data_IF_531512275714
#
_entry.id   IF_531512275714
#
_cell.length_a   1.000
_cell.length_b   1.000
_cell.length_c   1.000
_cell.angle_alpha   90.00
_cell.angle_beta   90.00
_cell.angle_gamma   90.00
#
_symmetry.space_group_name_H-M   'P 1'
#
loop_
_entity.id
_entity.type
_entity.pdbx_description
1 polymer ?
#
# COMPACT_ATOMS: atom_id res chain seq x y z
N UNK A 1 38.64 -15.42 -24.43
CA UNK A 1 38.21 -14.45 -23.94
C UNK A 1 36.51 -14.53 -23.34
N UNK A 2 36.76 -14.96 -21.80
CA UNK A 2 35.93 -14.97 -21.41
C UNK A 2 35.41 -13.81 -20.42
N UNK A 3 33.75 -13.66 -21.12
CA UNK A 3 33.56 -12.27 -20.76
C UNK A 3 33.13 -12.63 -18.91
N UNK A 4 33.97 -11.54 -18.15
CA UNK A 4 33.64 -11.80 -16.51
C UNK A 4 32.11 -10.92 -17.09
N UNK A 5 30.85 -11.16 -16.47
CA UNK A 5 30.24 -10.23 -16.32
C UNK A 5 30.42 -10.01 -14.43
N UNK A 6 29.78 -8.65 -14.44
CA UNK A 6 30.16 -7.91 -13.34
C UNK A 6 29.66 -8.64 -11.65
N UNK A 7 30.34 -9.11 -11.31
CA UNK A 7 30.40 -8.97 -9.65
C UNK A 7 29.64 -7.92 -8.87
N UNK A 8 29.78 -6.63 -9.61
CA UNK A 8 28.99 -5.35 -9.08
C UNK A 8 27.62 -5.38 -9.19
N UNK A 9 26.95 -5.88 -10.21
CA UNK A 9 25.79 -5.84 -10.54
C UNK A 9 25.32 -6.81 -9.65
N UNK A 10 25.28 -7.55 -8.80
CA UNK A 10 24.59 -8.36 -8.23
C UNK A 10 24.65 -8.47 -6.87
N UNK A 11 25.37 -7.76 -6.40
CA UNK A 11 25.35 -6.90 -4.74
C UNK A 11 24.17 -5.81 -4.83
N UNK A 12 24.65 -4.90 -5.66
CA UNK A 12 23.42 -3.80 -5.68
C UNK A 12 21.67 -4.39 -5.87
N UNK A 13 21.33 -5.61 -6.89
CA UNK A 13 20.52 -6.00 -6.79
C UNK A 13 19.86 -6.91 -5.21
N UNK A 14 20.70 -7.17 -4.49
CA UNK A 14 20.28 -7.75 -2.96
C UNK A 14 19.82 -6.88 -2.35
N UNK A 15 20.21 -5.67 -2.26
CA UNK A 15 20.37 -4.36 -1.54
C UNK A 15 18.74 -3.82 -2.04
N UNK A 16 18.50 -3.90 -3.36
CA UNK A 16 17.29 -3.03 -3.96
C UNK A 16 15.93 -4.58 -3.51
N UNK A 17 16.07 -5.49 -3.21
CA UNK A 17 15.10 -6.42 -3.05
C UNK A 17 15.07 -6.58 -1.51
N UNK A 18 16.34 -6.53 -0.69
CA UNK A 18 16.21 -6.32 0.81
C UNK A 18 15.13 -4.69 0.93
N UNK A 19 15.30 -3.82 0.67
CA UNK A 19 14.26 -2.86 1.30
C UNK A 19 13.48 -2.51 0.29
N UNK A 20 13.29 -3.29 -0.93
CA UNK A 20 11.71 -3.53 -1.34
C UNK A 20 11.10 -4.58 -0.39
N UNK A 21 11.54 -5.67 0.65
CA UNK A 21 11.14 -6.66 1.01
C UNK A 21 11.02 -6.36 2.10
N UNK A 22 11.42 -5.25 3.20
CA UNK A 22 11.41 -4.80 4.43
C UNK A 22 10.44 -4.74 5.27
N UNK A 23 9.85 -5.41 6.17
CA UNK A 23 8.64 -5.33 6.58
C UNK A 23 9.32 -5.10 8.06
N UNK A 24 8.12 -3.94 8.67
CA UNK A 24 8.51 -3.76 10.40
C UNK A 24 7.11 -4.20 10.86
N UNK A 25 7.45 -5.22 12.06
CA UNK A 25 6.28 -6.30 13.16
C UNK A 25 5.91 -5.05 13.87
N UNK A 26 4.26 -4.98 14.08
CA UNK A 26 3.55 -4.53 14.61
C UNK A 26 4.01 -4.72 16.16
N UNK A 27 3.12 -3.46 16.62
CA UNK A 27 3.70 -2.96 18.02
C UNK A 27 3.00 -4.42 19.33
N UNK A 28 3.90 -4.63 19.80
CA UNK A 28 3.63 -6.43 20.87
C UNK A 28 2.54 -5.46 21.55
N UNK A 29 2.22 -4.71 22.22
CA UNK A 29 1.04 -4.52 22.93
C UNK A 29 -0.03 -4.47 22.12
N UNK A 30 -0.12 -3.83 20.72
CA UNK A 30 -1.54 -3.89 19.67
C UNK A 30 -1.70 -5.75 19.69
N UNK A 31 -0.85 -6.46 19.40
CA UNK A 31 -1.10 -7.66 19.12
C UNK A 31 -1.57 -8.40 19.76
N UNK A 32 -1.31 -8.04 21.66
CA UNK A 32 -1.88 -8.64 22.49
C UNK A 32 -3.33 -8.33 23.09
N UNK A 33 -3.63 -6.69 22.70
CA UNK A 33 -4.88 -6.34 22.90
C UNK A 33 -5.72 -6.72 21.80
N UNK A 34 -5.77 -7.18 20.47
CA UNK A 34 -6.01 -7.56 19.28
C UNK A 34 -6.50 -8.61 20.13
N UNK A 35 -5.31 -10.07 20.42
CA UNK A 35 -5.57 -11.14 20.91
C UNK A 35 -6.84 -10.88 21.89
N UNK A 36 -6.48 -10.24 23.29
CA UNK A 36 -7.35 -10.27 24.02
C UNK A 36 -8.88 -9.92 23.77
N UNK A 37 -9.17 -9.44 22.55
CA UNK A 37 -10.58 -8.50 21.80
C UNK A 37 -11.01 -9.94 21.11
N UNK A 38 -10.42 -10.93 21.35
CA UNK A 38 -10.79 -11.87 20.00
C UNK A 38 -10.69 -12.43 18.74
N UNK A 39 -9.51 -10.91 18.68
CA UNK A 39 -9.43 -10.86 17.15
C UNK A 39 -8.15 -11.59 16.91
N UNK A 40 -8.63 -13.10 16.90
CA UNK A 40 -7.74 -13.80 16.13
C UNK A 40 -7.93 -14.42 14.87
N UNK A 41 -8.94 -14.48 14.01
CA UNK A 41 -8.34 -14.54 12.70
C UNK A 41 -8.06 -13.34 11.99
N UNK A 42 -7.36 -13.16 11.44
CA UNK A 42 -7.12 -12.48 9.85
C UNK A 42 -7.99 -12.09 9.01
N UNK A 43 -8.43 -11.12 8.62
CA UNK A 43 -9.28 -10.63 7.77
C UNK A 43 -8.63 -10.07 6.49
N UNK A 44 -9.30 -10.36 5.45
CA UNK A 44 -8.95 -9.85 4.01
C UNK A 44 -9.53 -8.95 3.35
N UNK A 45 -9.11 -7.84 2.66
CA UNK A 45 -9.24 -6.53 2.04
C UNK A 45 -8.76 -6.43 1.00
N UNK A 46 -9.65 -5.89 0.11
CA UNK A 46 -9.42 -5.34 -1.10
C UNK A 46 -9.21 -4.02 -1.11
N UNK A 47 -7.98 -2.97 -1.37
CA UNK A 47 -8.06 -2.05 -1.75
C UNK A 47 -8.09 -0.89 -3.15
N UNK A 48 -9.05 -0.24 -3.40
CA UNK A 48 -9.13 0.39 -4.83
C UNK A 48 -8.27 1.95 -4.85
N UNK A 49 -7.33 2.28 -5.27
CA UNK A 49 -7.24 3.54 -5.72
C UNK A 49 -7.37 4.07 -6.93
N UNK A 50 -8.09 5.11 -6.56
CA UNK A 50 -8.73 5.92 -7.87
C UNK A 50 -7.79 7.10 -7.82
N UNK A 51 -8.18 8.46 -7.64
CA UNK A 51 -7.50 9.52 -7.97
C UNK A 51 -6.90 10.95 -6.72
N UNK A 52 -6.24 11.29 -6.60
CA UNK A 52 -5.57 12.23 -6.20
C UNK A 52 -5.67 13.70 -6.78
N UNK A 53 -6.50 14.59 -6.23
CA UNK A 53 -6.14 15.56 -6.12
C UNK A 53 -5.64 16.49 -5.96
N UNK A 54 -4.68 17.58 -6.56
CA UNK A 54 -3.22 18.17 -5.56
C UNK A 54 -3.90 20.10 -6.28
N UNK A 55 -4.90 20.75 -5.92
CA UNK A 55 -5.14 21.68 -6.68
C UNK A 55 -3.78 22.97 -6.55
N UNK A 56 -2.85 22.78 -5.35
CA UNK A 56 -1.95 23.81 -4.94
C UNK A 56 -0.54 23.16 -5.12
N UNK A 57 -0.48 22.33 -6.23
CA UNK A 57 0.91 21.33 -6.00
C UNK A 57 1.44 21.87 -7.55
N UNK A 58 2.43 22.65 -7.62
CA UNK A 58 3.29 23.29 -9.13
C UNK A 58 3.47 21.96 -9.90
N UNK A 59 2.49 22.19 -11.51
CA UNK A 59 2.41 21.49 -12.24
C UNK A 59 3.70 20.92 -13.22
N UNK A 60 4.75 21.73 -12.12
CA UNK A 60 6.31 21.20 -12.59
C UNK A 60 6.40 19.31 -12.68
N UNK A 61 7.42 19.29 -14.08
CA UNK A 61 7.20 17.58 -14.47
C UNK A 61 7.87 16.80 -12.77
N UNK A 62 6.74 16.53 -12.49
CA UNK A 62 7.31 15.86 -11.07
C UNK A 62 6.20 14.47 -11.24
N UNK A 63 7.37 13.53 -11.04
CA UNK A 63 6.43 12.36 -10.93
C UNK A 63 6.19 11.63 -9.77
N UNK A 64 4.95 11.66 -9.04
CA UNK A 64 4.41 11.62 -7.79
C UNK A 64 4.00 9.68 -7.52
N UNK A 65 4.97 9.20 -7.10
CA UNK A 65 4.72 7.77 -6.56
C UNK A 65 3.73 8.09 -5.42
N UNK A 66 2.44 7.21 -4.84
CA UNK A 66 1.84 6.84 -3.97
C UNK A 66 2.21 5.42 -2.98
N UNK A 67 2.76 6.58 -1.79
CA UNK A 67 2.91 5.05 -0.77
C UNK A 67 1.74 4.64 0.43
N UNK A 68 1.90 3.56 0.81
CA UNK A 68 1.05 2.96 1.67
C UNK A 68 1.69 2.26 2.66
N UNK A 69 1.39 2.35 3.55
CA UNK A 69 1.76 1.75 4.81
C UNK A 69 0.72 1.29 5.94
N UNK A 70 0.93 0.60 6.98
CA UNK A 70 -0.12 0.21 8.15
C UNK A 70 0.91 1.64 9.39
N UNK A 71 -0.59 1.49 10.14
CA UNK A 71 0.31 2.71 11.52
C UNK A 71 -0.51 2.43 12.21
N UNK A 72 -0.25 2.27 13.96
CA UNK A 72 -1.10 1.99 15.14
C UNK A 72 -0.98 3.17 15.31
N UNK A 73 -2.33 4.16 15.22
CA UNK A 73 -1.94 5.29 16.26
C UNK A 73 -2.24 5.47 17.81
N UNK A 74 -2.56 4.30 18.47
CA UNK A 74 -1.91 4.81 20.14
C UNK A 74 -0.55 4.49 20.53
N UNK A 75 0.04 3.55 19.70
CA UNK A 75 1.46 3.47 20.22
C UNK A 75 2.58 4.53 19.01
N UNK A 76 2.11 5.13 17.83
CA UNK A 76 2.53 5.80 17.05
C UNK A 76 3.38 5.39 15.89
N UNK A 77 3.47 4.12 15.49
CA UNK A 77 4.21 3.10 15.27
C UNK A 77 4.28 2.57 13.70
N UNK A 78 4.73 2.74 12.99
CA UNK A 78 4.43 2.29 11.54
C UNK A 78 5.11 0.91 11.32
N UNK A 79 4.24 -0.05 11.00
CA UNK A 79 4.47 -1.31 10.83
C UNK A 79 3.94 -1.74 9.57
N UNK A 80 4.37 -3.00 9.14
CA UNK A 80 4.35 -3.81 7.41
C UNK A 80 5.04 -3.63 7.05
N UNK A 81 5.05 -3.86 5.69
CA UNK A 81 5.92 -3.47 4.69
C UNK A 81 5.11 -2.07 3.86
N UNK A 82 5.92 -1.09 3.48
CA UNK A 82 5.38 0.16 2.84
C UNK A 82 5.52 -0.09 1.30
N UNK A 83 3.98 -0.32 1.03
CA UNK A 83 3.64 -0.61 -0.62
C UNK A 83 4.00 0.92 -1.31
N UNK A 84 4.78 0.77 -2.80
CA UNK A 84 4.83 1.88 -3.29
C UNK A 84 4.57 1.97 -4.82
N UNK A 85 3.76 2.96 -5.53
CA UNK A 85 3.33 2.27 -6.44
C UNK A 85 4.49 3.20 -8.31
N UNK A 86 4.06 2.59 -9.15
CA UNK A 86 4.92 3.47 -10.09
C UNK A 86 4.49 4.93 -10.12
N UNK A 87 5.58 5.81 -10.36
CA UNK A 87 5.49 7.23 -10.35
C UNK A 87 4.40 7.40 -11.18
N UNK A 88 3.51 7.98 -11.17
CA UNK A 88 2.55 8.46 -12.42
C UNK A 88 2.56 10.25 -12.50
N UNK A 89 2.45 10.71 -13.77
CA UNK A 89 2.88 12.08 -14.09
C UNK A 89 1.01 12.82 -13.40
N UNK A 90 1.31 14.64 -13.38
CA UNK A 90 0.13 14.48 -12.72
C UNK A 90 -0.33 15.65 -14.16
N UNK A 91 -1.89 15.48 -14.08
CA UNK A 91 -2.18 16.57 -14.85
C UNK A 91 -3.92 17.26 -14.71
N UNK A 92 -4.04 18.48 -15.03
CA UNK A 92 -4.95 19.27 -14.24
C UNK A 92 -4.72 19.37 -13.09
N UNK A 93 -3.93 19.54 -12.16
CA UNK A 93 -4.28 19.15 -10.63
C UNK A 93 -4.56 17.89 -10.28
N UNK A 94 -4.46 16.99 -11.05
CA UNK A 94 -4.86 15.45 -10.59
C UNK A 94 -3.94 14.23 -11.10
N UNK A 95 -3.92 13.05 -10.11
CA UNK A 95 -3.34 12.16 -10.49
C UNK A 95 -3.60 10.92 -10.62
N UNK A 96 -3.75 9.98 -11.54
CA UNK A 96 -4.97 8.96 -11.51
C UNK A 96 -4.20 7.59 -10.98
N UNK A 97 -4.14 7.03 -9.97
CA UNK A 97 -3.56 5.18 -9.77
C UNK A 97 -4.78 4.82 -10.15
N UNK A 98 -4.62 3.18 -10.65
CA UNK A 98 -5.32 2.25 -11.03
C UNK A 98 -4.82 1.12 -10.47
N UNK A 99 -3.90 1.33 -9.33
CA UNK A 99 -3.92 -0.56 -8.67
C UNK A 99 -4.92 -0.62 -7.61
N UNK A 100 -4.78 -2.11 -7.42
CA UNK A 100 -6.30 -2.80 -6.56
C UNK A 100 -5.02 -3.40 -5.84
N UNK A 101 -4.75 -3.26 -4.70
CA UNK A 101 -3.71 -3.47 -3.29
C UNK A 101 -5.05 -4.53 -2.36
N UNK A 102 -4.13 -6.19 -2.26
CA UNK A 102 -4.52 -6.66 -1.23
C UNK A 102 -3.62 -6.99 -0.35
N UNK A 103 -4.48 -7.06 1.15
CA UNK A 103 -3.57 -7.48 2.60
C UNK A 103 -5.01 -7.81 3.18
N UNK A 104 -3.95 -8.79 4.25
CA UNK A 104 -5.13 -9.45 5.71
C UNK A 104 -4.24 -8.74 7.13
N UNK A 105 -4.90 -8.42 7.65
CA UNK A 105 -4.57 -8.17 9.17
C UNK A 105 -5.61 -8.74 9.96
N UNK A 106 -4.92 -9.15 11.19
CA UNK A 106 -5.54 -9.91 12.62
C UNK A 106 -5.95 -8.49 13.33
N UNK A 107 -5.03 -7.33 13.49
CA UNK A 107 -5.10 -6.17 13.75
C UNK A 107 -6.11 -5.64 13.91
N UNK A 108 -7.74 -6.06 14.18
CA UNK A 108 -8.97 -5.47 13.98
C UNK A 108 -9.28 -4.30 14.94
N UNK A 109 -8.40 -3.53 15.31
CA UNK A 109 -8.33 -2.71 16.33
C UNK A 109 -8.61 -1.19 15.35
N UNK A 110 -9.49 -0.35 16.04
CA UNK A 110 -9.55 0.92 15.40
C UNK A 110 -8.44 1.95 15.24
N UNK A 111 -7.46 1.61 16.12
CA UNK A 111 -5.99 2.09 16.15
C UNK A 111 -5.06 2.09 14.82
N UNK A 112 -5.73 0.48 14.24
CA UNK A 112 -4.54 0.41 13.01
C UNK A 112 -5.34 1.20 11.73
N UNK A 113 -4.52 1.50 11.43
CA UNK A 113 -4.89 2.47 9.62
C UNK A 113 -4.25 2.33 9.28
N UNK A 114 -4.48 2.68 7.16
CA UNK A 114 -3.58 2.53 6.51
C UNK A 114 -3.13 4.11 5.98
N UNK A 115 -1.84 4.38 6.14
CA UNK A 115 -1.52 5.55 5.60
C UNK A 115 -1.05 5.98 4.53
N UNK A 116 -1.88 7.03 3.27
CA UNK A 116 -1.01 6.93 2.17
C UNK A 116 -0.50 8.30 1.86
N UNK A 117 0.44 8.04 1.58
CA UNK A 117 1.73 9.28 1.30
C UNK A 117 1.78 9.61 -0.02
N UNK A 118 1.69 10.92 -0.45
CA UNK A 118 1.72 11.42 -2.03
C UNK A 118 3.28 11.70 -1.56
N UNK A 119 4.26 11.45 -2.35
CA UNK A 119 5.66 11.44 -2.63
C UNK A 119 5.76 12.92 -4.07
N UNK A 120 6.59 13.38 -4.39
CA UNK A 120 7.25 14.45 -5.34
C UNK A 120 8.54 13.71 -5.35
N UNK A 121 8.67 13.48 -6.22
CA UNK A 121 10.62 13.04 -6.96
C UNK A 121 11.03 14.16 -7.87
N UNK A 122 11.92 14.54 -7.30
CA UNK A 122 12.91 15.59 -8.15
C UNK A 122 14.25 15.06 -8.53
N UNK A 123 14.48 15.34 -9.57
CA UNK A 123 16.19 14.76 -9.31
C UNK A 123 17.51 15.38 -8.50
N UNK A 124 18.00 14.57 -8.03
CA UNK A 124 19.22 15.45 -7.73
C UNK A 124 20.89 15.83 -8.67
N UNK A 125 21.44 16.84 -8.57
CA UNK A 125 22.87 16.72 -9.48
C UNK A 125 23.12 15.89 -9.90
N UNK A 126 23.64 14.77 -8.18
CA UNK A 126 24.01 13.41 -8.61
C UNK A 126 23.52 12.34 -9.72
N UNK A 127 22.59 12.61 -10.42
CA UNK A 127 21.57 11.57 -10.73
C UNK A 127 20.44 10.32 -9.87
N UNK A 128 20.76 10.80 -8.56
CA UNK A 128 19.81 10.11 -7.64
C UNK A 128 18.01 11.16 -7.43
N UNK A 129 17.35 10.34 -7.51
CA UNK A 129 16.07 10.99 -6.82
C UNK A 129 15.92 11.36 -5.41
N UNK A 130 15.55 12.32 -5.13
CA UNK A 130 14.99 13.33 -3.85
C UNK A 130 13.44 13.00 -3.97
N UNK A 131 12.89 12.10 -2.62
CA UNK A 131 11.49 12.32 -2.71
C UNK A 131 11.31 13.19 -1.96
N UNK A 132 10.17 13.78 -1.63
CA UNK A 132 9.11 14.92 -0.97
C UNK A 132 8.52 14.52 -0.56
N UNK A 133 7.76 14.54 0.68
CA UNK A 133 6.42 14.13 1.11
C UNK A 133 5.43 15.54 0.98
N UNK A 134 4.27 15.16 -0.02
CA UNK A 134 3.60 16.65 -0.59
C UNK A 134 2.42 16.44 0.23
N UNK A 135 1.78 15.33 0.94
CA UNK A 135 0.50 15.22 1.74
C UNK A 135 0.47 13.94 1.98
N UNK A 136 -0.81 13.33 3.06
CA UNK A 136 -1.25 12.36 3.44
C UNK A 136 -2.27 12.01 3.64
N UNK A 137 -2.85 10.38 4.17
CA UNK A 137 -4.03 11.03 4.45
C UNK A 137 -3.87 9.58 5.52
N UNK A 138 -4.67 9.31 6.06
CA UNK A 138 -5.21 8.14 6.81
C UNK A 138 -6.95 7.20 6.49
N UNK A 139 -6.60 6.12 5.95
CA UNK A 139 -8.33 5.08 5.71
C UNK A 139 -7.79 4.11 6.69
N UNK A 140 -8.83 5.09 8.08
CA UNK A 140 -9.78 4.04 9.21
C UNK A 140 -10.28 2.65 8.31
N UNK A 141 -9.61 1.35 9.12
CA UNK A 141 -10.23 0.20 8.33
C UNK A 141 -11.21 -0.21 8.88
N UNK A 142 -11.12 0.40 11.07
CA UNK A 142 -12.21 -0.49 11.66
C UNK A 142 -12.45 0.55 12.40
N UNK A 143 -13.69 0.43 12.86
CA UNK A 143 -14.60 1.75 13.39
C UNK A 143 -14.98 1.22 14.60
N UNK A 144 -15.29 1.65 16.08
CA UNK A 144 -16.23 1.72 17.42
C UNK A 144 -17.41 2.42 16.98
N UNK A 145 -17.63 3.13 16.12
CA UNK A 145 -18.57 4.23 16.01
C UNK A 145 -19.98 2.75 15.43
N UNK A 146 -20.75 2.39 15.60
CA UNK A 146 -21.93 2.24 15.26
C UNK A 146 -22.88 2.77 13.85
N UNK A 147 -22.54 4.26 14.12
CA UNK A 147 -23.18 5.49 13.14
C UNK A 147 -21.88 5.52 11.99
N UNK A 148 -20.81 5.24 12.14
CA UNK A 148 -19.46 5.48 11.14
C UNK A 148 -19.70 4.64 9.96
N UNK A 149 -19.64 5.24 8.56
CA UNK A 149 -19.50 4.46 7.37
C UNK A 149 -19.01 2.65 7.46
N UNK A 150 -19.31 2.07 7.35
CA UNK A 150 -18.56 0.69 7.63
C UNK A 150 -17.04 0.87 6.73
N UNK A 151 -16.32 0.49 6.94
CA UNK A 151 -15.04 0.86 6.30
C UNK A 151 -14.72 0.27 4.76
N UNK A 152 -16.26 -0.34 4.64
CA UNK A 152 -16.36 -0.71 3.15
C UNK A 152 -16.62 0.28 2.55
N UNK A 153 -16.52 0.48 1.03
CA UNK A 153 -16.83 1.17 0.35
C UNK A 153 -16.28 2.37 0.14
N UNK A 154 -16.67 3.39 -1.14
CA UNK A 154 -16.02 4.63 -1.38
C UNK A 154 -15.57 5.67 -0.22
N UNK A 155 -14.12 5.96 -0.67
CA UNK A 155 -13.92 7.12 0.42
C UNK A 155 -13.10 7.68 0.01
N UNK A 156 -13.21 9.60 0.02
CA UNK A 156 -12.71 10.46 0.02
C UNK A 156 -11.84 11.12 1.33
N UNK A 157 -10.39 10.92 1.48
CA UNK A 157 -9.48 11.11 2.08
C UNK A 157 -9.22 12.44 1.99
N UNK A 158 -9.28 13.76 3.15
CA UNK A 158 -8.24 14.64 2.63
C UNK A 158 -7.01 14.75 2.95
N UNK A 159 -6.26 15.33 2.17
CA UNK A 159 -4.74 15.70 2.64
C UNK A 159 -4.20 16.05 3.40
N UNK A 160 -3.51 15.93 4.49
CA UNK A 160 -2.73 16.91 5.60
C UNK A 160 -1.73 17.32 4.73
N UNK A 161 -0.85 18.54 5.53
CA UNK A 161 0.65 18.78 4.49
C UNK A 161 1.19 18.14 4.72
N UNK A 162 2.31 17.82 4.10
CA UNK A 162 4.01 17.25 3.95
C UNK A 162 3.90 15.63 4.24
N UNK A 163 4.87 14.85 5.44
CA UNK A 163 5.38 13.84 5.32
C UNK A 163 4.48 13.20 6.63
N UNK A 164 4.04 12.09 6.20
CA UNK A 164 3.83 11.16 7.81
C UNK A 164 4.64 11.10 8.82
N UNK A 165 5.62 11.39 8.56
CA UNK A 165 6.48 12.15 9.78
C UNK A 165 5.89 12.31 11.20
N UNK A 166 5.01 13.49 10.60
CA UNK A 166 4.72 14.35 11.80
C UNK A 166 3.62 13.59 12.36
N UNK A 167 2.82 12.22 12.43
CA UNK A 167 2.32 11.41 13.32
C UNK A 167 2.98 11.11 14.14
N UNK A 168 4.33 10.72 14.35
CA UNK A 168 5.42 11.18 15.21
C UNK A 168 5.44 11.97 16.22
N UNK A 169 5.63 13.11 15.75
CA UNK A 169 5.67 14.51 16.74
C UNK A 169 4.35 14.97 16.97
N UNK A 170 4.48 15.12 19.14
CA UNK A 170 3.08 15.52 19.49
C UNK A 170 3.04 17.29 19.29
N UNK A 171 4.39 17.74 18.36
CA UNK A 171 3.88 19.49 18.14
C UNK A 171 3.49 19.42 17.17
N UNK A 172 3.16 18.81 15.80
CA UNK A 172 2.86 19.27 14.47
C UNK A 172 1.30 19.02 14.60
N UNK A 173 0.93 20.23 14.39
CA UNK A 173 -1.07 20.29 14.30
C UNK A 173 -0.89 19.76 12.72
N UNK A 174 -1.58 18.83 12.41
CA UNK A 174 -1.89 18.32 10.98
C UNK A 174 -2.72 19.18 10.68
N UNK A 175 -2.90 19.85 9.66
CA UNK A 175 -3.24 20.88 9.03
C UNK A 175 -3.54 19.87 7.40
N UNK A 176 -5.36 20.15 7.04
CA UNK A 176 -5.68 19.65 5.86
C UNK A 176 -5.41 20.96 4.83
N UNK A 177 -4.45 20.22 3.75
CA UNK A 177 -4.86 21.06 2.64
C UNK A 177 -6.02 20.84 1.83
N UNK A 178 -6.38 22.41 1.58
CA UNK A 178 -7.73 22.56 1.05
C UNK A 178 -8.23 22.73 -0.14
N UNK A 179 -9.08 21.56 -0.58
CA UNK A 179 -9.59 21.15 -1.90
C UNK A 179 -8.37 19.67 -1.99
N UNK A 180 -7.21 19.46 -1.08
CA UNK A 180 -6.64 18.00 -1.97
C UNK A 180 -7.00 17.30 -1.37
N UNK A 181 -7.50 16.03 -1.93
CA UNK A 181 -7.95 14.66 -1.03
C UNK A 181 -7.22 13.44 -2.20
N UNK A 182 -7.76 12.55 -1.94
CA UNK A 182 -7.81 11.05 -2.01
C UNK A 182 -8.57 10.18 -2.10
N UNK A 183 -9.05 9.90 -3.67
CA UNK A 183 -10.28 8.94 -3.65
C UNK A 183 -9.86 7.38 -3.57
N UNK A 184 -10.75 6.20 -2.93
CA UNK A 184 -10.23 4.71 -2.79
C UNK A 184 -11.19 4.46 -2.47
N UNK A 185 -11.75 2.92 -2.54
CA UNK A 185 -12.20 1.86 -2.28
C UNK A 185 -11.77 1.17 -1.65
N UNK A 186 -12.30 0.45 -0.64
CA UNK A 186 -12.02 -0.30 0.15
C UNK A 186 -12.93 -1.14 0.52
N UNK A 187 -12.48 -2.65 0.28
CA UNK A 187 -14.14 -4.16 0.45
C UNK A 187 -13.26 -5.03 1.40
N UNK A 188 -14.16 -5.38 2.39
CA UNK A 188 -13.62 -6.79 2.65
C UNK A 188 -13.40 -8.17 1.31
N UNK A 189 -12.37 -8.68 1.24
CA UNK A 189 -12.56 -9.44 0.39
C UNK A 189 -12.00 -11.22 0.92
N UNK A 190 -13.45 -11.50 1.46
CA UNK A 190 -13.60 -13.37 1.93
C UNK A 190 -12.87 -14.28 0.87
N UNK A 191 -12.61 -14.41 -0.36
CA UNK A 191 -11.81 -14.87 -1.20
C UNK A 191 -10.51 -15.23 -0.90
N UNK A 192 -9.85 -14.23 0.00
CA UNK A 192 -8.56 -14.12 0.30
C UNK A 192 -8.01 -14.97 1.73
N UNK A 193 -9.31 -15.33 2.10
CA UNK A 193 -8.96 -16.19 3.67
C UNK A 193 -8.28 -18.10 3.54
N UNK A 194 -8.52 -18.24 1.60
CA UNK A 194 -8.46 -19.69 1.14
C UNK A 194 -6.86 -19.22 0.59
N UNK A 195 -6.15 -18.07 0.60
CA UNK A 195 -4.59 -18.09 0.42
C UNK A 195 -4.06 -17.13 1.05
N UNK A 196 -4.44 -16.33 2.31
CA UNK A 196 -3.54 -15.96 2.94
C UNK A 196 -2.14 -16.27 3.58
N UNK A 197 -2.28 -17.83 3.64
CA UNK A 197 -0.93 -18.26 3.95
C UNK A 197 -0.24 -18.73 3.20
N UNK A 198 -0.15 -18.35 1.70
CA UNK A 198 1.01 -17.47 0.28
C UNK A 198 1.01 -15.96 0.50
N UNK A 199 0.50 -15.55 1.71
CA UNK A 199 1.14 -13.74 1.85
C UNK A 199 1.27 -13.67 3.20
N UNK A 200 2.46 -12.75 3.27
CA UNK A 200 2.62 -12.05 4.52
C UNK A 200 1.56 -11.10 5.30
N UNK A 201 1.47 -11.36 6.46
CA UNK A 201 0.06 -10.65 6.92
C UNK A 201 0.71 -9.13 7.05
N UNK A 202 -0.35 -8.07 7.18
CA UNK A 202 0.43 -6.57 7.23
C UNK A 202 1.00 -6.33 5.80
N UNK A 203 0.89 -7.12 5.14
CA UNK A 203 1.76 -6.44 3.99
C UNK A 203 0.54 -6.14 2.87
N UNK A 204 0.77 -4.80 2.07
CA UNK A 204 0.23 -4.52 0.76
C UNK A 204 0.86 -4.75 -0.64
N UNK A 205 -0.28 -5.72 -1.32
CA UNK A 205 0.17 -6.32 -1.89
C UNK A 205 -0.44 -6.26 -3.06
N UNK A 206 -0.17 -5.43 -4.72
CA UNK A 206 -0.45 -5.21 -6.30
C UNK A 206 -0.65 -6.73 -6.61
N UNK A 207 -1.47 -6.89 -7.92
CA UNK A 207 -1.48 -7.62 -8.52
C UNK A 207 -0.14 -8.14 -9.19
N UNK A 208 0.62 -7.19 -9.69
CA UNK A 208 1.69 -7.53 -10.45
C UNK A 208 3.25 -7.60 -9.39
N UNK A 209 2.97 -7.58 -8.24
CA UNK A 209 4.17 -7.68 -7.19
C UNK A 209 4.26 -9.44 -7.24
N UNK A 210 5.89 -9.50 -7.88
CA UNK A 210 6.11 -11.01 -7.02
C UNK A 210 6.10 -11.22 -5.90
N UNK A 211 5.54 -11.87 -5.12
CA UNK A 211 5.30 -12.75 -3.90
C UNK A 211 6.86 -13.59 -3.47
N UNK A 212 7.63 -13.23 -2.70
CA UNK A 212 8.86 -14.15 -2.29
C UNK A 212 8.78 -15.59 -1.59
N UNK A 213 8.83 -16.72 -2.42
CA UNK A 213 9.09 -18.07 -2.22
C UNK A 213 7.39 -18.41 -3.52
N UNK A 214 7.02 -17.50 -3.95
CA UNK A 214 5.99 -18.38 -4.82
C UNK A 214 6.68 -18.13 -5.98
N UNK A 215 6.43 -19.35 -7.18
CA UNK A 215 7.06 -19.42 -9.06
C UNK A 215 5.64 -18.63 -9.32
N UNK A 216 6.31 -17.88 -10.23
CA UNK A 216 5.80 -17.62 -11.21
C UNK A 216 4.73 -19.46 -11.76
N UNK A 217 3.34 -18.65 -12.75
CA UNK A 217 2.72 -19.77 -13.60
C UNK A 217 3.41 -19.96 -14.60
N UNK A 218 3.65 -21.31 -15.09
CA UNK A 218 4.36 -21.36 -16.28
C UNK A 218 3.56 -21.12 -17.60
N UNK A 219 1.83 -20.65 -17.18
CA UNK A 219 1.17 -20.05 -17.90
C UNK A 219 1.31 -18.48 -17.99
N UNK A 220 2.12 -17.88 -17.66
CA UNK A 220 2.57 -16.75 -17.82
C UNK A 220 1.97 -15.63 -19.16
N UNK A 221 0.59 -15.13 -19.08
CA UNK A 221 0.58 -13.99 -20.50
C UNK A 221 1.20 -13.15 -20.12
N UNK A 222 2.24 -13.06 -21.20
CA UNK A 222 3.80 -12.03 -21.58
C UNK A 222 2.52 -11.16 -23.07
N UNK A 223 2.04 -9.92 -22.00
CA UNK A 223 1.96 -9.02 -23.01
C UNK A 223 0.59 -8.88 -24.11
N UNK A 224 -0.57 -9.10 -23.70
CA UNK A 224 -1.59 -8.97 -24.59
C UNK A 224 -2.69 -7.81 -23.92
N UNK A 225 -2.39 -6.91 -24.29
CA UNK A 225 -3.62 -5.44 -24.69
C UNK A 225 -4.32 -4.84 -22.97
N UNK A 226 -4.11 -3.62 -23.40
CA UNK A 226 -5.69 -3.06 -22.56
C UNK A 226 -6.62 -3.58 -22.37
N UNK A 227 -7.32 -4.44 -20.76
CA UNK A 227 -8.73 -4.31 -21.25
C UNK A 227 -8.78 -4.17 -19.66
N UNK A 228 -10.14 -3.87 -19.90
CA UNK A 228 -10.55 -3.39 -18.18
C UNK A 228 -11.16 -5.01 -16.72
N UNK A 229 -11.00 -4.57 -15.66
CA UNK A 229 -11.21 -5.39 -14.86
C UNK A 229 -10.90 -7.41 -15.07
N UNK A 230 -9.71 -7.64 -14.94
CA UNK A 230 -9.65 -8.70 -14.28
C UNK A 230 -9.63 -9.37 -13.13
N UNK A 231 -10.67 -9.54 -12.39
CA UNK A 231 -11.26 -9.44 -11.26
C UNK A 231 -10.15 -11.30 -10.45
N UNK A 232 -10.14 -11.20 -9.39
CA UNK A 232 -9.44 -12.58 -9.15
C UNK A 232 -10.86 -12.83 -8.27
N UNK A 233 -11.65 -13.74 -8.88
CA UNK A 233 -12.51 -14.49 -8.97
C UNK A 233 -12.31 -15.93 -9.82
N UNK A 234 -12.78 -17.39 -10.05
CA UNK A 234 -12.68 -17.99 -8.92
C UNK A 234 -11.86 -19.91 -9.20
N UNK A 235 -12.60 -20.55 -8.09
CA UNK A 235 -12.00 -21.94 -8.21
C UNK A 235 -12.01 -22.79 -9.03
N UNK A 236 -11.19 -23.46 -9.93
CA UNK A 236 -11.34 -25.13 -10.55
C UNK A 236 -10.26 -25.84 -10.83
N UNK A 237 -10.15 -26.29 -8.94
CA UNK A 237 -9.37 -27.94 -9.18
C UNK A 237 -10.41 -28.67 -9.42
N UNK A 238 -10.42 -29.30 -10.77
CA UNK A 238 -11.10 -30.80 -11.18
C UNK A 238 -10.42 -31.67 -10.21
N UNK A 239 -10.62 -32.37 -9.90
CA UNK A 239 -10.06 -34.01 -9.11
C UNK A 239 -10.50 -34.63 -10.49
N UNK A 240 -9.54 -35.83 -10.97
CA UNK A 240 -9.50 -36.59 -11.87
C UNK A 240 -9.16 -37.83 -11.06
N UNK A 241 -9.70 -38.77 -10.59
CA UNK A 241 -9.51 -39.93 -9.98
C UNK A 241 -10.24 -40.58 -11.04
N UNK A 242 -9.38 -41.63 -11.33
CA UNK A 242 -9.70 -43.14 -11.96
C UNK A 242 -8.36 -44.01 -11.92
#
# INVERSE_FOLDING_TARGET
MVKTEDESTSKDCWREVFERNRSVPPPRQTVRLAAERHCTHSEGFQLSLGRVSVPRLPEVSVTAPLRLTLFDRDHKHFFGKTWRSQPQKMKNNRISFSEVLYFHTSLRLPSTVVVLELVSMSPRPDGSQHGLGEGFSLLELFTTRPEAPAADGNRRLNLHHGSPRSLLHPLVKDTSVEGAHLDCVIKPHPALNSVMHLFPENVLVSGDENIPGLAASPTGITNVSRSKNKAIHSPAIKWNGS
#
